data_IF_096390393650
#
_entry.id   IF_096390393650
#
_cell.length_a   1.000
_cell.length_b   1.000
_cell.length_c   1.000
_cell.angle_alpha   90.00
_cell.angle_beta   90.00
_cell.angle_gamma   90.00
#
_symmetry.space_group_name_H-M   'P 1'
#
loop_
_entity.id
_entity.type
_entity.pdbx_description
1 polymer ?
#
# COMPACT_ATOMS: atom_id res chain seq x y z
N UNK A 1 -6.24 11.84 -18.53
CA UNK A 1 -5.10 12.20 -18.27
C UNK A 1 -4.45 10.37 -18.53
N UNK A 2 -3.04 10.00 -18.96
CA UNK A 2 -2.65 8.69 -19.43
C UNK A 2 -1.90 8.41 -18.36
N UNK A 3 -1.25 7.18 -17.72
CA UNK A 3 -0.37 6.94 -16.83
C UNK A 3 1.07 7.06 -17.38
N UNK A 4 1.15 6.94 -18.68
CA UNK A 4 2.25 7.39 -19.69
C UNK A 4 2.53 9.02 -19.80
N UNK A 5 1.90 9.74 -19.08
CA UNK A 5 1.67 11.45 -18.73
C UNK A 5 2.22 11.81 -17.36
N UNK A 6 2.55 10.49 -16.66
CA UNK A 6 3.24 10.82 -15.38
C UNK A 6 4.57 11.13 -15.70
N UNK A 7 4.86 12.28 -14.83
CA UNK A 7 6.64 12.94 -14.93
C UNK A 7 7.28 11.30 -13.35
N UNK A 8 8.63 11.36 -14.14
CA UNK A 8 9.09 10.51 -13.37
C UNK A 8 9.30 10.46 -11.94
N UNK A 9 9.52 11.90 -11.20
CA UNK A 9 9.10 11.80 -10.14
C UNK A 9 7.60 11.15 -9.33
N UNK A 10 6.63 11.67 -10.00
CA UNK A 10 5.29 10.88 -9.40
C UNK A 10 5.29 9.32 -9.64
N UNK A 11 6.07 8.55 -10.84
CA UNK A 11 6.07 7.61 -10.71
C UNK A 11 6.64 6.62 -9.56
N UNK A 12 7.63 7.73 -9.33
CA UNK A 12 8.80 7.03 -8.13
C UNK A 12 8.26 7.29 -7.18
N UNK A 13 7.08 8.21 -6.38
CA UNK A 13 6.16 8.71 -5.98
C UNK A 13 5.14 7.19 -5.42
N UNK A 14 4.80 6.75 -6.29
CA UNK A 14 3.77 5.38 -6.50
C UNK A 14 4.66 4.67 -5.75
N UNK A 15 5.89 3.94 -6.25
CA UNK A 15 6.74 2.76 -6.45
C UNK A 15 6.98 3.05 -4.66
N UNK A 16 7.32 4.12 -3.94
CA UNK A 16 8.02 4.44 -2.43
C UNK A 16 6.77 3.64 -1.59
N UNK A 17 5.36 3.42 -1.79
CA UNK A 17 4.45 3.14 -0.95
C UNK A 17 4.16 1.79 -1.01
N UNK A 18 4.49 1.12 -2.41
CA UNK A 18 4.28 0.07 -3.04
C UNK A 18 5.80 -0.74 -2.26
N UNK A 19 7.00 -0.29 -2.07
CA UNK A 19 7.87 -0.75 -2.09
C UNK A 19 8.17 -0.60 -0.20
N UNK A 20 7.81 0.23 0.14
CA UNK A 20 7.46 -0.04 1.87
C UNK A 20 6.48 -0.95 2.28
N UNK A 21 5.09 -1.60 1.66
CA UNK A 21 4.59 -2.65 1.96
C UNK A 21 5.29 -3.61 1.60
N UNK A 22 5.61 -4.12 0.37
CA UNK A 22 5.98 -5.24 -0.28
C UNK A 22 7.14 -5.73 1.15
N UNK A 23 8.40 -4.44 1.21
CA UNK A 23 9.44 -4.52 2.47
C UNK A 23 8.37 -5.15 3.67
N UNK A 24 7.61 -4.70 4.35
CA UNK A 24 6.92 -5.39 5.33
C UNK A 24 6.85 -6.30 5.47
N UNK A 25 6.26 -7.01 4.37
CA UNK A 25 5.29 -8.44 4.54
C UNK A 25 6.37 -9.34 4.10
N UNK A 26 7.91 -8.92 3.63
CA UNK A 26 9.02 -9.37 3.55
C UNK A 26 9.25 -9.85 4.94
N UNK A 27 9.77 -8.66 5.51
CA UNK A 27 10.19 -8.59 6.88
C UNK A 27 9.40 -9.04 7.97
N UNK A 28 8.22 -8.90 7.89
CA UNK A 28 7.30 -9.80 8.72
C UNK A 28 7.33 -11.67 8.13
N UNK A 29 8.01 -12.25 6.85
CA UNK A 29 8.19 -13.22 6.93
C UNK A 29 9.48 -13.50 7.46
N UNK A 30 10.67 -12.88 7.49
CA UNK A 30 11.66 -13.14 8.12
C UNK A 30 12.22 -13.03 9.37
N UNK A 31 11.31 -12.30 9.87
CA UNK A 31 11.48 -12.05 11.32
C UNK A 31 10.43 -12.82 12.41
N UNK A 32 10.99 -13.16 13.59
CA UNK A 32 10.12 -13.91 14.67
C UNK A 32 9.60 -12.82 15.19
N UNK A 33 8.35 -13.40 15.85
CA UNK A 33 7.13 -12.26 16.06
C UNK A 33 6.64 -12.57 17.73
N UNK A 34 6.57 -12.22 19.04
CA UNK A 34 6.26 -12.72 20.14
C UNK A 34 4.91 -13.78 19.95
N UNK A 35 4.14 -13.68 19.23
CA UNK A 35 2.83 -14.06 18.80
C UNK A 35 2.62 -14.66 17.27
N UNK A 36 2.02 -16.19 16.77
CA UNK A 36 1.93 -15.69 15.21
C UNK A 36 0.55 -14.83 15.31
N UNK A 37 -0.07 -14.53 15.65
CA UNK A 37 -1.50 -13.59 15.56
C UNK A 37 -0.42 -12.43 15.56
N UNK A 38 0.41 -11.74 16.33
CA UNK A 38 0.72 -10.25 15.98
C UNK A 38 1.55 -10.36 14.50
N UNK A 39 2.32 -11.62 13.97
CA UNK A 39 2.89 -11.53 12.69
C UNK A 39 1.84 -11.75 11.42
N UNK A 40 0.51 -12.50 11.81
CA UNK A 40 -0.56 -12.26 10.94
C UNK A 40 -0.89 -10.94 10.73
N UNK A 41 -1.45 -10.01 11.73
CA UNK A 41 -1.97 -8.55 12.14
C UNK A 41 -1.00 -7.39 11.23
N UNK A 42 0.03 -7.58 11.30
CA UNK A 42 1.28 -6.99 10.61
C UNK A 42 1.55 -7.00 9.14
N UNK A 43 1.58 -8.63 8.72
CA UNK A 43 0.98 -8.65 7.31
C UNK A 43 -0.28 -8.54 6.83
N UNK A 44 -1.37 -8.34 6.86
CA UNK A 44 -3.09 -7.70 6.82
C UNK A 44 -2.98 -6.47 6.67
N UNK A 45 -2.25 -5.18 7.88
CA UNK A 45 -2.09 -4.44 8.09
C UNK A 45 -1.37 -3.66 6.47
N UNK A 46 0.05 -4.38 6.06
CA UNK A 46 0.51 -3.85 4.93
C UNK A 46 0.09 -4.42 3.81
N UNK A 47 -1.49 -5.41 3.58
CA UNK A 47 -2.03 -5.97 2.26
C UNK A 47 -3.05 -4.81 2.02
N UNK A 48 -4.16 -4.98 3.57
CA UNK A 48 -5.43 -4.26 3.55
C UNK A 48 -5.68 -2.70 3.63
N UNK A 49 -4.28 -1.72 4.31
CA UNK A 49 -4.22 -0.46 4.10
C UNK A 49 -3.98 0.58 3.11
N UNK A 50 -3.34 -0.64 2.33
CA UNK A 50 -3.65 0.10 0.67
C UNK A 50 -4.85 -0.01 0.20
N UNK A 51 -5.11 -1.07 0.34
CA UNK A 51 -6.24 -1.58 -0.72
C UNK A 51 -7.79 -0.64 0.04
N UNK A 52 -8.02 -0.38 1.08
CA UNK A 52 -8.76 0.34 1.78
C UNK A 52 -8.82 1.83 1.59
N UNK A 53 -7.45 2.13 1.76
CA UNK A 53 -7.29 3.82 1.35
C UNK A 53 -7.46 3.78 -0.84
N UNK A 54 -7.50 3.14 -1.45
CA UNK A 54 -7.71 2.61 -2.72
C UNK A 54 -9.28 2.61 -2.86
N UNK A 55 -10.14 1.53 -1.93
CA UNK A 55 -11.21 1.93 -1.68
C UNK A 55 -12.28 3.17 -1.59
N UNK A 56 -11.89 3.99 -0.21
CA UNK A 56 -12.33 5.25 -0.24
C UNK A 56 -12.54 6.47 -1.00
N UNK A 57 -10.78 6.09 -1.77
CA UNK A 57 -10.66 7.04 -2.72
C UNK A 57 -11.88 7.14 -3.77
N UNK A 58 -11.89 5.73 -4.59
CA UNK A 58 -13.27 4.91 -5.32
C UNK A 58 -14.70 5.67 -4.34
N UNK A 59 -14.70 5.14 -3.71
CA UNK A 59 -16.15 5.54 -3.13
C UNK A 59 -16.49 7.32 -2.79
N UNK A 60 -15.65 7.67 -2.17
CA UNK A 60 -15.74 9.54 -1.63
C UNK A 60 -15.00 10.46 -2.52
N UNK A 61 -13.71 10.42 -3.09
CA UNK A 61 -12.91 10.53 -3.94
C UNK A 61 -13.43 10.95 -5.29
N UNK A 62 -13.23 10.14 -5.99
CA UNK A 62 -13.75 10.06 -7.55
C UNK A 62 -14.91 10.87 -8.01
N UNK A 63 -15.89 10.77 -7.17
CA UNK A 63 -17.38 11.45 -7.68
C UNK A 63 -16.78 13.04 -7.07
N UNK A 64 -15.78 12.95 -7.09
CA UNK A 64 -15.53 15.35 -6.49
C UNK A 64 -14.33 15.14 -7.43
N UNK A 65 -13.84 14.49 -8.60
CA UNK A 65 -13.03 14.74 -9.50
C UNK A 65 -13.50 15.33 -10.77
N UNK A 66 -12.97 16.74 -10.84
CA UNK A 66 -14.25 17.25 -11.88
C UNK A 66 -12.84 17.31 -13.32
#
# INVERSE_FOLDING_TARGET
>A
MSLFSLEWWQLALLFVPALLNLWGIWHAFNHTFGTPLERIVWIMACVFIPLLGGLAYLLFGWRRAH
#
